data_IF_429584580287
#
_entry.id   IF_429584580287
#
_cell.length_a   1.000
_cell.length_b   1.000
_cell.length_c   1.000
_cell.angle_alpha   90.00
_cell.angle_beta   90.00
_cell.angle_gamma   90.00
#
_symmetry.space_group_name_H-M   'P 1'
#
loop_
_entity.id
_entity.type
_entity.pdbx_description
1 polymer ?
#
# COMPACT_ATOMS: atom_id res chain seq x y z
N UNK A 1 26.38 20.58 -43.81
CA UNK A 1 27.63 19.52 -44.14
C UNK A 1 25.96 17.50 -43.62
N UNK A 2 26.85 17.20 -45.19
CA UNK A 2 25.85 16.36 -45.87
C UNK A 2 25.59 15.06 -44.80
N UNK A 3 24.81 14.71 -44.38
CA UNK A 3 24.37 13.30 -43.10
C UNK A 3 25.25 12.45 -43.24
N UNK A 4 25.46 12.22 -44.76
CA UNK A 4 25.21 10.99 -45.77
C UNK A 4 27.24 10.88 -45.64
N UNK A 5 27.65 11.82 -46.11
CA UNK A 5 29.16 12.15 -46.20
C UNK A 5 29.35 12.06 -44.84
N UNK A 6 29.20 12.43 -43.74
CA UNK A 6 29.87 12.58 -42.34
C UNK A 6 29.20 10.48 -41.98
N UNK A 7 28.67 9.92 -42.28
CA UNK A 7 28.17 8.53 -41.62
C UNK A 7 29.41 7.98 -42.93
N UNK A 8 29.71 7.85 -43.65
CA UNK A 8 30.87 7.72 -45.00
C UNK A 8 32.05 7.56 -44.35
N UNK A 9 33.07 8.95 -44.04
CA UNK A 9 33.42 9.30 -43.10
C UNK A 9 34.52 9.01 -41.80
N UNK A 10 33.13 8.68 -41.34
CA UNK A 10 33.25 8.02 -39.70
C UNK A 10 33.24 6.52 -39.86
N UNK A 11 32.45 5.64 -40.78
CA UNK A 11 32.53 4.24 -40.94
C UNK A 11 34.27 4.25 -41.75
N UNK A 12 34.67 4.54 -42.61
CA UNK A 12 35.93 4.35 -43.02
C UNK A 12 37.33 4.53 -42.02
N UNK A 13 36.95 5.45 -41.12
CA UNK A 13 37.68 5.62 -39.79
C UNK A 13 38.00 4.45 -38.69
N UNK A 14 36.44 3.99 -38.30
CA UNK A 14 36.47 3.08 -37.38
C UNK A 14 36.22 1.77 -38.01
N UNK A 15 36.11 1.40 -39.11
CA UNK A 15 35.69 0.63 -40.30
C UNK A 15 34.71 -0.68 -39.43
N UNK A 16 34.11 0.05 -39.10
CA UNK A 16 32.10 -0.36 -38.98
C UNK A 16 31.62 0.70 -39.49
N UNK A 17 30.30 0.42 -39.54
CA UNK A 17 29.03 1.41 -40.19
C UNK A 17 27.76 0.88 -39.52
N UNK A 18 27.25 1.60 -39.18
CA UNK A 18 25.82 1.53 -37.99
C UNK A 18 24.75 1.76 -38.86
N UNK A 19 23.86 0.54 -39.36
CA UNK A 19 22.84 1.02 -40.20
C UNK A 19 21.78 1.09 -39.51
N UNK A 20 20.82 2.07 -39.42
CA UNK A 20 19.83 2.08 -39.13
C UNK A 20 18.28 0.57 -38.80
N UNK A 21 19.47 -0.40 -39.33
CA UNK A 21 18.22 -1.72 -39.66
C UNK A 21 19.18 -2.67 -38.26
N UNK A 22 20.82 -2.58 -37.87
CA UNK A 22 21.39 -2.91 -36.99
C UNK A 22 20.85 -2.10 -35.22
N UNK A 23 20.85 -3.46 -34.24
CA UNK A 23 20.30 -3.13 -32.81
C UNK A 23 21.20 -3.65 -32.03
N UNK A 24 22.08 -3.11 -31.39
CA UNK A 24 22.42 -3.94 -30.18
C UNK A 24 21.37 -4.16 -29.20
N UNK A 25 21.60 -5.52 -28.61
CA UNK A 25 20.60 -6.22 -28.06
C UNK A 25 21.25 -6.22 -26.34
N UNK A 26 22.65 -6.52 -26.31
CA UNK A 26 23.30 -7.15 -25.66
C UNK A 26 23.95 -6.07 -24.62
N UNK A 27 23.40 -5.59 -23.10
CA UNK A 27 24.16 -4.84 -21.99
C UNK A 27 26.04 -4.56 -22.98
N UNK A 28 26.13 -3.26 -23.04
CA UNK A 28 27.36 -2.83 -23.17
C UNK A 28 28.25 -2.80 -21.50
N UNK A 29 28.92 -2.96 -21.17
CA UNK A 29 29.84 -3.11 -19.95
C UNK A 29 30.69 -2.26 -19.35
N UNK A 30 30.83 -1.46 -20.45
CA UNK A 30 31.64 -0.11 -19.85
C UNK A 30 30.80 1.26 -20.83
N UNK A 31 30.02 0.93 -20.91
CA UNK A 31 28.62 2.61 -21.32
C UNK A 31 27.94 2.57 -19.93
N UNK A 32 28.79 3.73 -19.32
CA UNK A 32 28.18 4.14 -18.40
C UNK A 32 27.41 5.56 -18.22
N UNK A 33 25.76 5.28 -18.38
CA UNK A 33 24.87 6.48 -18.44
C UNK A 33 25.37 7.45 -17.26
N UNK A 34 25.88 8.37 -17.29
CA UNK A 34 26.08 9.76 -16.54
C UNK A 34 24.59 10.44 -16.26
N UNK A 35 23.65 10.07 -17.08
CA UNK A 35 22.48 10.73 -16.33
C UNK A 35 21.24 9.89 -15.84
N UNK A 36 20.54 9.82 -15.01
CA UNK A 36 19.50 9.06 -14.61
C UNK A 36 18.59 8.76 -15.94
N UNK A 37 17.62 8.07 -15.90
CA UNK A 37 16.56 8.07 -16.70
C UNK A 37 15.73 8.87 -17.08
N UNK A 38 15.71 10.23 -17.55
CA UNK A 38 15.49 11.26 -18.52
C UNK A 38 14.46 11.05 -19.39
N UNK A 39 13.63 10.38 -19.46
CA UNK A 39 12.59 9.62 -20.31
C UNK A 39 12.21 10.85 -21.36
N UNK A 40 12.45 12.26 -20.95
CA UNK A 40 11.60 13.08 -21.72
C UNK A 40 12.13 13.50 -23.23
N UNK A 41 13.26 13.11 -23.20
CA UNK A 41 14.27 13.90 -24.12
C UNK A 41 14.91 13.16 -25.60
N UNK A 42 14.66 11.84 -24.93
CA UNK A 42 14.66 10.95 -26.30
C UNK A 42 14.10 10.34 -27.26
N UNK A 43 14.01 10.47 -28.30
CA UNK A 43 13.49 10.05 -29.12
C UNK A 43 13.76 8.66 -29.84
N UNK A 44 13.98 8.14 -28.91
CA UNK A 44 14.53 6.61 -29.46
C UNK A 44 13.99 5.68 -27.72
N UNK A 45 13.36 4.36 -28.06
CA UNK A 45 12.67 3.76 -26.96
C UNK A 45 14.08 3.13 -25.69
N UNK A 46 13.97 3.10 -24.52
CA UNK A 46 15.10 3.16 -23.77
C UNK A 46 14.48 1.47 -22.94
N UNK A 47 14.88 0.57 -23.46
CA UNK A 47 14.04 -0.94 -22.24
C UNK A 47 14.37 -0.88 -21.10
N UNK A 48 13.31 -0.65 -20.29
CA UNK A 48 13.81 -0.42 -19.24
C UNK A 48 13.35 -2.03 -18.51
N UNK A 49 14.14 -2.54 -17.81
CA UNK A 49 14.51 -3.61 -16.98
C UNK A 49 14.09 -4.19 -16.09
N UNK A 50 13.39 -3.10 -14.93
CA UNK A 50 12.93 -3.27 -14.30
C UNK A 50 11.20 -4.02 -14.01
N UNK A 51 11.51 -5.02 -13.83
CA UNK A 51 10.32 -6.01 -13.34
C UNK A 51 9.05 -6.71 -14.72
N UNK A 52 9.14 -8.06 -14.67
CA UNK A 52 8.50 -8.38 -15.52
C UNK A 52 6.93 -8.21 -15.86
N UNK A 53 6.19 -7.26 -16.84
CA UNK A 53 4.94 -6.82 -16.88
C UNK A 53 4.71 -5.61 -17.31
N UNK A 54 5.32 -4.55 -17.84
CA UNK A 54 5.06 -3.31 -18.22
C UNK A 54 6.12 -2.63 -18.56
N UNK A 55 5.24 -2.62 -20.46
CA UNK A 55 5.66 -1.84 -21.40
C UNK A 55 5.15 -0.30 -21.22
N UNK A 56 5.70 0.87 -20.81
CA UNK A 56 4.95 2.03 -20.97
C UNK A 56 5.74 2.58 -22.11
N UNK A 57 4.52 3.01 -23.27
CA UNK A 57 4.12 3.56 -24.70
C UNK A 57 4.12 5.31 -23.85
N UNK A 58 4.84 5.95 -24.44
CA UNK A 58 4.88 7.33 -24.50
C UNK A 58 4.52 7.99 -25.88
N UNK A 59 3.05 7.95 -25.91
CA UNK A 59 2.23 8.68 -27.18
C UNK A 59 2.81 9.95 -27.22
N UNK A 60 3.52 10.71 -28.21
CA UNK A 60 4.15 11.93 -28.44
C UNK A 60 2.98 13.03 -28.27
N UNK A 61 3.35 14.11 -27.63
CA UNK A 61 3.10 15.44 -26.73
C UNK A 61 2.23 16.34 -28.11
N UNK A 62 1.28 16.49 -28.56
CA UNK A 62 0.88 17.79 -29.03
C UNK A 62 0.81 18.32 -27.59
N UNK A 63 1.10 19.58 -28.00
CA UNK A 63 1.37 20.98 -26.99
C UNK A 63 -0.06 21.45 -27.09
N UNK A 64 -0.55 21.21 -26.31
CA UNK A 64 -1.78 21.93 -25.28
C UNK A 64 -1.91 21.67 -23.85
N UNK A 65 -1.68 22.49 -23.22
CA UNK A 65 -1.45 22.90 -21.69
C UNK A 65 -2.20 21.50 -21.20
N UNK A 66 -1.78 20.14 -20.57
CA UNK A 66 -2.63 19.42 -19.84
C UNK A 66 -3.37 20.20 -18.91
N UNK A 67 -4.49 20.57 -18.79
CA UNK A 67 -5.34 19.98 -17.95
C UNK A 67 -5.38 18.86 -17.07
N UNK A 68 -4.59 18.88 -15.98
CA UNK A 68 -4.37 17.48 -15.28
C UNK A 68 -5.96 17.02 -15.20
N UNK A 69 -5.91 15.78 -15.59
CA UNK A 69 -7.16 14.73 -15.25
C UNK A 69 -7.21 15.62 -13.42
N UNK A 70 -8.18 15.74 -13.10
CA UNK A 70 -8.31 15.39 -12.04
C UNK A 70 -8.26 14.18 -11.68
N UNK A 71 -6.89 13.59 -10.79
CA UNK A 71 -6.91 12.50 -10.69
C UNK A 71 -7.75 12.29 -9.09
N UNK A 72 -8.81 11.97 -9.59
CA UNK A 72 -9.63 11.23 -8.01
C UNK A 72 -8.66 10.17 -7.41
N UNK A 73 -8.20 10.46 -6.25
CA UNK A 73 -7.34 9.22 -5.68
C UNK A 73 -8.42 8.59 -5.26
N UNK A 74 -9.23 7.73 -5.90
CA UNK A 74 -10.32 6.69 -5.07
C UNK A 74 -9.65 5.59 -4.72
N UNK A 75 -8.95 5.64 -3.71
CA UNK A 75 -8.02 4.83 -3.16
C UNK A 75 -8.93 3.40 -3.03
N UNK A 76 -8.94 2.43 -3.78
CA UNK A 76 -10.36 1.36 -3.27
C UNK A 76 -10.45 1.09 -1.95
N UNK A 77 -11.36 0.50 -1.75
CA UNK A 77 -11.79 0.23 -0.23
C UNK A 77 -11.01 -0.27 0.30
N UNK A 78 -10.16 -0.07 1.58
CA UNK A 78 -9.18 -0.90 2.71
C UNK A 78 -10.02 -2.56 2.42
N UNK A 79 -9.16 -3.36 2.03
CA UNK A 79 -9.74 -4.69 2.27
C UNK A 79 -8.75 -5.33 3.88
N UNK A 80 -9.32 -5.37 4.75
CA UNK A 80 -8.50 -5.91 5.98
C UNK A 80 -8.48 -7.50 5.94
N UNK A 81 -8.60 -8.27 4.37
CA UNK A 81 -8.58 -9.36 4.69
C UNK A 81 -7.34 -9.31 3.58
N UNK A 82 -5.87 -9.42 3.95
CA UNK A 82 -5.20 -9.29 3.54
C UNK A 82 -4.87 -10.87 2.90
N UNK A 83 -4.45 -10.74 0.86
CA UNK A 83 -3.82 -11.75 0.66
C UNK A 83 -2.93 -12.34 0.29
N UNK A 84 -2.61 -12.58 1.86
CA UNK A 84 -1.06 -13.09 1.50
C UNK A 84 -0.97 -14.00 2.83
N UNK A 85 0.34 -14.58 3.48
CA UNK A 85 0.77 -15.20 4.63
C UNK A 85 0.83 -14.25 5.61
N UNK A 86 -0.11 -14.72 6.74
CA UNK A 86 -0.23 -13.80 7.96
C UNK A 86 -0.17 -14.86 9.32
N UNK A 87 1.32 -14.76 10.08
CA UNK A 87 1.22 -15.34 11.12
C UNK A 87 0.31 -15.46 12.10
N UNK A 88 -0.32 -16.74 12.94
CA UNK A 88 -1.55 -16.60 13.45
C UNK A 88 -1.85 -16.11 14.79
N UNK A 89 -0.79 -15.74 15.41
CA UNK A 89 -0.24 -14.41 16.56
C UNK A 89 -0.82 -13.61 16.03
N UNK A 90 -1.14 -12.84 14.52
CA UNK A 90 -1.28 -11.23 14.39
C UNK A 90 -2.57 -11.67 13.46
N UNK A 91 -3.54 -12.88 13.12
CA UNK A 91 -4.78 -12.60 12.69
C UNK A 91 -6.07 -12.25 13.43
N UNK A 92 -5.73 -12.38 14.63
CA UNK A 92 -7.20 -11.85 15.47
C UNK A 92 -7.12 -10.57 15.80
N UNK A 93 -5.48 -9.32 15.17
CA UNK A 93 -5.51 -8.16 15.58
C UNK A 93 -4.61 -7.37 13.87
N UNK A 94 -5.63 -7.90 13.10
CA UNK A 94 -5.39 -7.24 12.11
C UNK A 94 -6.10 -6.05 12.16
N UNK A 95 -5.57 -4.65 11.45
CA UNK A 95 -6.60 -3.49 11.35
C UNK A 95 -7.70 -3.55 10.92
N UNK A 96 -8.77 -3.16 11.19
CA UNK A 96 -10.19 -3.33 10.34
C UNK A 96 -9.92 -2.00 9.52
N UNK A 97 -9.08 -0.96 9.92
CA UNK A 97 -8.74 0.20 9.22
C UNK A 97 -7.55 0.88 8.23
N UNK A 98 -7.90 1.17 7.54
CA UNK A 98 -6.37 1.75 6.71
C UNK A 98 -5.16 2.58 7.52
N UNK A 99 -4.01 2.14 7.47
CA UNK A 99 -3.05 2.50 8.40
C UNK A 99 -2.03 3.50 7.54
N UNK A 100 -1.65 4.65 8.36
CA UNK A 100 -1.44 5.84 7.89
C UNK A 100 0.04 5.72 8.87
N UNK A 101 0.93 6.63 8.03
CA UNK A 101 2.18 7.36 9.29
C UNK A 101 1.93 8.87 9.53
N UNK A 102 2.59 9.23 10.52
CA UNK A 102 2.12 10.71 11.15
C UNK A 102 2.40 11.74 9.95
N UNK A 103 3.04 11.35 8.61
CA UNK A 103 3.27 12.30 6.94
C UNK A 103 1.89 12.43 6.50
N UNK A 104 0.52 11.15 6.68
CA UNK A 104 -0.34 10.85 6.23
C UNK A 104 0.04 9.32 5.40
N UNK A 105 1.03 8.73 5.13
CA UNK A 105 1.61 8.08 3.83
C UNK A 105 0.57 6.65 4.28
N UNK A 106 -0.30 6.14 3.57
CA UNK A 106 -1.00 4.54 3.64
C UNK A 106 0.16 3.90 3.46
N UNK A 107 0.16 2.90 4.74
CA UNK A 107 0.99 1.92 5.18
C UNK A 107 0.15 0.36 4.23
N UNK A 108 0.89 -0.03 3.45
CA UNK A 108 0.59 -0.70 2.79
C UNK A 108 0.36 -2.69 3.49
N UNK A 109 -0.23 -3.19 3.51
CA UNK A 109 -0.69 -4.36 4.06
C UNK A 109 0.67 -5.06 4.02
N UNK A 110 1.12 -5.90 4.14
CA UNK A 110 2.50 -6.55 3.95
C UNK A 110 3.51 -6.26 4.15
N UNK A 111 3.70 -4.71 4.20
CA UNK A 111 4.97 -4.27 4.37
C UNK A 111 5.64 -4.76 5.33
N UNK A 112 7.14 -3.93 5.68
CA UNK A 112 7.56 -4.29 6.45
C UNK A 112 6.76 -3.40 7.51
N UNK A 113 6.78 -1.88 7.62
CA UNK A 113 5.90 -1.33 8.79
C UNK A 113 4.95 -1.63 8.66
N UNK A 114 4.11 -2.32 8.03
CA UNK A 114 2.83 -3.07 8.65
C UNK A 114 3.11 -4.37 9.50
N UNK A 115 3.53 -4.80 9.67
CA UNK A 115 4.63 -6.19 10.24
C UNK A 115 5.13 -5.26 11.40
N UNK A 116 5.61 -4.16 11.62
CA UNK A 116 6.26 -3.38 12.89
C UNK A 116 4.95 -3.27 13.38
N UNK A 117 4.28 -2.16 13.12
CA UNK A 117 2.78 -1.99 13.93
C UNK A 117 2.03 -2.92 14.61
N UNK A 118 1.94 -4.11 13.91
CA UNK A 118 1.50 -5.10 14.30
C UNK A 118 2.35 -6.08 15.19
N UNK A 119 3.54 -5.92 15.25
CA UNK A 119 3.91 -6.67 16.46
C UNK A 119 4.38 -5.99 17.78
N UNK A 120 4.08 -4.37 17.18
CA UNK A 120 4.09 -3.13 18.84
C UNK A 120 2.76 -3.36 19.13
N UNK A 121 1.27 -4.21 18.34
CA UNK A 121 0.15 -4.04 19.33
C UNK A 121 0.14 -4.99 19.35
N UNK A 122 0.60 -6.29 18.89
CA UNK A 122 0.77 -7.53 19.90
C UNK A 122 1.69 -7.70 21.13
N UNK A 123 2.43 -7.29 21.23
CA UNK A 123 3.32 -6.85 22.27
C UNK A 123 2.81 -6.14 23.86
N UNK A 124 1.32 -5.03 23.16
CA UNK A 124 1.20 -3.99 24.05
C UNK A 124 -0.29 -4.90 24.64
N UNK A 125 -0.57 -5.43 23.80
CA UNK A 125 -1.92 -6.84 24.60
C UNK A 125 -1.61 -7.18 25.37
N UNK A 126 -2.85 -7.15 26.43
CA UNK A 126 -2.56 -8.05 27.49
C UNK A 126 -2.54 -9.09 27.35
N UNK A 127 -1.34 -10.50 28.08
CA UNK A 127 -1.47 -11.61 28.02
C UNK A 127 -3.20 -12.57 27.87
N UNK A 128 -3.24 -12.94 26.61
CA UNK A 128 -4.78 -14.25 26.49
C UNK A 128 -4.94 -14.30 27.72
N UNK A 129 -6.34 -13.92 28.16
CA UNK A 129 -7.22 -14.38 29.73
C UNK A 129 -6.74 -16.11 29.62
N UNK A 130 -6.66 -16.23 30.81
CA UNK A 130 -6.55 -18.11 31.26
C UNK A 130 -8.02 -18.57 31.00
N UNK A 131 -8.24 -19.38 31.02
CA UNK A 131 -9.39 -20.22 30.68
C UNK A 131 -10.56 -20.39 31.94
N UNK A 132 -10.08 -20.44 33.47
CA UNK A 132 -10.62 -19.93 34.34
C UNK A 132 -11.09 -18.28 34.37
N UNK A 133 -10.61 -17.37 34.16
CA UNK A 133 -10.51 -15.32 33.70
C UNK A 133 -11.49 -15.49 32.27
N UNK A 134 -11.64 -16.39 31.40
CA UNK A 134 -12.79 -16.18 30.11
C UNK A 134 -14.26 -16.64 31.06
N UNK A 135 -14.01 -17.95 31.91
CA UNK A 135 -15.73 -18.27 32.46
C UNK A 135 -15.90 -17.45 33.62
N UNK A 136 -15.07 -16.76 34.18
CA UNK A 136 -15.23 -15.87 35.03
C UNK A 136 -16.30 -14.81 34.27
N UNK A 137 -15.45 -14.16 33.62
CA UNK A 137 -16.09 -12.47 32.64
C UNK A 137 -17.21 -13.52 31.75
N UNK A 138 -17.21 -14.53 31.34
CA UNK A 138 -18.64 -14.49 30.44
C UNK A 138 -19.79 -14.86 31.85
N UNK A 139 -19.52 -15.13 33.24
CA UNK A 139 -20.60 -15.14 34.08
C UNK A 139 -20.56 -13.87 34.55
N UNK A 140 -19.74 -13.08 34.45
CA UNK A 140 -20.14 -11.11 34.78
C UNK A 140 -21.43 -10.88 33.50
N UNK A 141 -20.32 -11.51 32.67
CA UNK A 141 -21.43 -10.83 31.34
C UNK A 141 -23.14 -11.45 31.21
N UNK A 142 -23.20 -13.01 31.85
CA UNK A 142 -24.03 -13.09 31.63
C UNK A 142 -25.09 -12.66 32.59
N UNK A 143 -24.56 -12.44 34.07
CA UNK A 143 -24.91 -11.70 35.00
C UNK A 143 -25.86 -9.89 35.03
N UNK A 144 -24.67 -9.43 33.94
CA UNK A 144 -24.91 -8.07 33.61
C UNK A 144 -26.11 -8.03 32.80
N UNK A 145 -26.41 -9.12 31.85
CA UNK A 145 -27.15 -9.02 30.50
C UNK A 145 -28.70 -8.93 31.69
N UNK A 146 -28.88 -10.15 32.46
CA UNK A 146 -29.87 -10.43 32.91
C UNK A 146 -30.29 -9.57 34.09
N UNK A 147 -29.47 -8.69 34.60
CA UNK A 147 -29.99 -7.48 35.28
C UNK A 147 -30.45 -6.58 34.79
N UNK A 148 -29.70 -6.50 33.32
CA UNK A 148 -30.21 -4.94 32.60
C UNK A 148 -31.80 -5.60 31.62
N UNK A 149 -32.21 -7.15 31.55
CA UNK A 149 -33.02 -7.96 30.76
C UNK A 149 -34.35 -7.38 31.72
N UNK A 150 -33.79 -7.86 33.51
CA UNK A 150 -34.96 -7.16 34.68
C UNK A 150 -35.32 -5.88 34.96
N UNK A 151 -34.12 -5.04 34.31
CA UNK A 151 -34.29 -3.90 34.94
C UNK A 151 -35.54 -3.04 33.30
N UNK A 152 -35.26 -3.82 32.41
CA UNK A 152 -35.89 -3.02 31.50
C UNK A 152 -37.57 -3.89 31.46
N UNK A 153 -37.72 -5.43 31.99
CA UNK A 153 -38.89 -5.59 32.29
C UNK A 153 -39.55 -4.97 33.08
N UNK A 154 -38.84 -4.31 34.43
CA UNK A 154 -39.46 -3.61 35.89
C UNK A 154 -39.64 -2.19 35.18
N UNK A 155 -38.88 -1.54 33.80
CA UNK A 155 -39.45 -0.33 33.43
C UNK A 155 -41.11 -0.63 32.60
N UNK A 156 -40.89 -2.02 31.91
CA UNK A 156 -42.14 -2.40 31.12
C UNK A 156 -43.74 -2.40 31.83
N UNK A 157 -43.30 -3.08 33.16
CA UNK A 157 -44.31 -3.09 34.29
C UNK A 157 -44.64 -1.91 34.96
N UNK A 158 -43.93 -0.89 34.84
CA UNK A 158 -44.34 -0.04 35.61
C UNK A 158 -43.97 0.21 37.18
N UNK A 159 -42.81 -1.03 37.76
CA UNK A 159 -42.42 -1.24 38.89
C UNK A 159 -40.82 -0.86 39.08
N UNK A 160 -40.69 0.24 37.86
CA UNK A 160 -39.09 0.51 38.31
C UNK A 160 -38.89 1.75 39.39
N UNK A 161 -37.86 1.62 40.05
CA UNK A 161 -37.69 2.15 41.18
C UNK A 161 -36.12 3.01 41.30
N UNK A 162 -36.31 4.32 40.87
CA UNK A 162 -35.09 5.15 40.58
C UNK A 162 -35.16 5.68 41.99
N UNK A 163 -33.28 5.44 42.08
CA UNK A 163 -32.81 5.58 43.57
C UNK A 163 -31.91 6.96 43.52
N UNK A 164 -32.83 8.19 44.04
CA UNK A 164 -31.57 9.33 43.81
C UNK A 164 -30.87 9.45 44.70
N UNK A 165 -29.89 9.37 44.77
CA UNK A 165 -29.15 9.71 45.68
C UNK A 165 -28.91 11.02 46.24
N UNK A 166 -29.02 11.37 47.41
CA UNK A 166 -29.14 12.72 47.81
C UNK A 166 -27.49 13.46 47.89
N UNK A 167 -27.33 14.22 46.88
CA UNK A 167 -25.86 15.01 47.06
C UNK A 167 -25.32 15.62 48.32
N UNK A 168 -24.00 15.32 48.01
CA UNK A 168 -23.40 15.74 48.82
C UNK A 168 -22.20 16.61 48.59
#
# INVERSE_FOLDING_TARGET
>A
MDLIQHKYATAQRYRFLFSETQFVLKPIKHLLYNQGLHHGNYKFWTPFFGRPGKRFMTTTINDTQPSLPLITYTVAPYNPTPNMFIPHKYRNIIPKEPLYTEEGVYIVPGSREWFTYMYNLHNNLPPPLTKAQRRALQRENERIAHFRLNQENAIMQGTSVHRVYPGI
#
